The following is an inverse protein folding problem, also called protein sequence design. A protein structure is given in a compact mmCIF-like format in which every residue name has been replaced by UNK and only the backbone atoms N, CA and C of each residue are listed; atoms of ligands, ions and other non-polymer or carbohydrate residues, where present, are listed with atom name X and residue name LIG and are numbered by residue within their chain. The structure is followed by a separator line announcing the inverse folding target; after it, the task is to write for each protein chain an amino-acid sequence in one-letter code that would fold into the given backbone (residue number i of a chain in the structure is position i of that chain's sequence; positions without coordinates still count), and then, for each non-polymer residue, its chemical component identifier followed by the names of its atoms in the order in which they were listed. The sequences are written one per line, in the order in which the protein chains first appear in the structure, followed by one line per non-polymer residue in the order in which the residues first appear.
data_IF_997274216217
#
_entry.id   IF_997274216217
#
_cell.length_a   1.000
_cell.length_b   1.000
_cell.length_c   1.000
_cell.angle_alpha   90.00
_cell.angle_beta   90.00
_cell.angle_gamma   90.00
#
_symmetry.space_group_name_H-M   'P 1'
#
loop_
_entity.id
_entity.type
_entity.pdbx_description
1 polymer ?
#
# COMPACT_ATOMS: atom_id res chain seq x y z
N UNK A 1 -1.15 -13.04 -3.10
CA UNK A 1 -1.99 -12.21 -1.90
C UNK A 1 -2.45 -10.68 -1.57
N UNK A 2 -3.49 -10.26 -1.90
CA UNK A 2 -4.01 -8.96 -1.85
C UNK A 2 -4.18 -8.77 -0.37
N UNK A 3 -3.49 -8.32 0.32
CA UNK A 3 -4.08 -7.49 1.44
C UNK A 3 -4.90 -6.34 1.27
N UNK A 4 -6.07 -6.79 1.51
CA UNK A 4 -7.20 -5.84 1.13
C UNK A 4 -7.02 -4.72 2.74
N UNK A 5 -6.74 -3.75 2.80
CA UNK A 5 -6.75 -2.62 3.69
C UNK A 5 -7.97 -1.98 4.28
N UNK A 6 -9.31 -3.00 4.91
CA UNK A 6 -9.96 -2.50 5.26
C UNK A 6 -9.11 -0.88 6.43
N UNK A 7 -9.78 0.34 5.89
CA UNK A 7 -9.57 1.37 6.68
C UNK A 7 -10.97 2.03 7.19
N UNK A 8 -11.43 1.50 8.52
CA UNK A 8 -12.28 2.08 9.44
C UNK A 8 -11.83 3.58 9.66
N UNK A 9 -12.64 4.59 9.65
CA UNK A 9 -12.12 5.70 9.86
C UNK A 9 -12.50 5.95 11.40
N UNK A 10 -12.21 5.53 12.59
CA UNK A 10 -12.30 5.39 13.85
C UNK A 10 -11.44 6.80 14.11
N UNK A 11 -11.64 7.67 15.00
CA UNK A 11 -11.13 9.15 15.38
C UNK A 11 -9.41 8.67 15.32
N UNK A 12 -9.16 10.48 15.32
CA UNK A 12 -7.53 10.43 15.09
C UNK A 12 -6.85 10.52 15.98
N UNK A 13 -6.68 9.73 17.17
CA UNK A 13 -6.27 9.06 18.14
C UNK A 13 -5.23 7.93 18.08
N UNK A 14 -5.33 6.61 17.04
CA UNK A 14 -4.58 5.49 16.73
C UNK A 14 -3.34 5.82 16.30
N UNK A 15 -2.06 5.50 17.50
CA UNK A 15 -0.95 5.15 17.46
C UNK A 15 -0.76 4.03 16.16
N UNK A 16 0.42 4.52 15.82
CA UNK A 16 1.31 2.90 14.52
C UNK A 16 0.98 2.09 15.24
N UNK A 17 1.66 1.80 16.43
CA UNK A 17 2.00 0.59 17.34
C UNK A 17 0.23 -0.23 17.30
N UNK A 18 -0.84 0.56 17.96
CA UNK A 18 -1.93 0.22 18.00
C UNK A 18 -2.80 -0.53 16.47
N UNK A 19 -2.73 0.37 15.47
CA UNK A 19 -2.63 -0.17 14.39
C UNK A 19 -2.30 -1.11 13.47
N UNK A 20 -0.74 -1.40 13.85
CA UNK A 20 -0.15 -2.15 13.86
C UNK A 20 -0.90 -3.65 14.43
N UNK A 21 -1.53 -3.70 15.83
CA UNK A 21 -1.94 -5.19 16.55
C UNK A 21 -3.12 -4.99 16.34
N UNK A 22 -3.76 -3.63 15.82
CA UNK A 22 -5.20 -4.35 15.07
C UNK A 22 -5.15 -4.98 13.46
N UNK A 23 -4.27 -4.55 12.70
CA UNK A 23 -3.67 -5.22 11.00
C UNK A 23 -3.83 -6.63 11.86
N UNK A 24 -2.74 -7.44 12.37
CA UNK A 24 -2.11 -8.36 12.74
C UNK A 24 -3.67 -9.26 13.59
N UNK A 25 -4.56 -8.65 13.94
CA UNK A 25 -5.72 -9.53 14.39
C UNK A 25 -6.61 -9.54 13.49
N UNK A 26 -6.98 -8.69 12.34
CA UNK A 26 -7.94 -8.76 11.50
C UNK A 26 -7.55 -9.90 10.10
N UNK A 27 -6.35 -9.59 10.00
CA UNK A 27 -5.25 -10.65 9.19
C UNK A 27 -5.56 -12.32 9.56
N UNK A 28 -5.85 -12.43 10.87
CA UNK A 28 -6.19 -13.80 11.69
C UNK A 28 -7.96 -14.45 10.87
N UNK A 29 -8.33 -13.65 10.66
CA UNK A 29 -9.73 -14.33 10.44
C UNK A 29 -10.01 -13.82 8.41
N UNK A 30 -9.03 -14.24 7.92
CA UNK A 30 -8.95 -14.26 6.44
C UNK A 30 -9.19 -13.18 5.70
N UNK A 31 -8.96 -13.30 4.06
CA UNK A 31 -9.53 -12.31 3.22
C UNK A 31 -10.87 -12.48 2.41
N UNK A 32 -12.12 -11.66 2.72
CA UNK A 32 -13.34 -12.19 1.47
C UNK A 32 -12.67 -11.55 0.10
N UNK A 33 -12.39 -12.82 -0.97
CA UNK A 33 -12.40 -12.50 -2.34
C UNK A 33 -13.37 -11.51 -3.00
N UNK A 34 -13.86 -10.79 -2.17
CA UNK A 34 -14.69 -9.62 -3.13
C UNK A 34 -13.98 -8.50 -3.31
N UNK A 35 -14.33 -7.90 -4.81
CA UNK A 35 -13.70 -6.14 -5.03
C UNK A 35 -15.05 -4.74 -4.36
N UNK A 36 -15.82 -5.89 -4.21
CA UNK A 36 -17.14 -4.96 -4.18
C UNK A 36 -16.61 -3.53 -2.13
N UNK A 37 -16.44 -4.40 -1.46
CA UNK A 37 -15.68 -3.68 -0.26
C UNK A 37 -14.66 -2.40 -0.85
N UNK A 38 -13.85 -3.23 -1.82
CA UNK A 38 -12.51 -2.08 -1.98
C UNK A 38 -13.01 -1.24 -2.76
N UNK A 39 -14.19 -1.24 -3.71
CA UNK A 39 -14.67 0.00 -4.96
C UNK A 39 -15.31 0.39 -3.77
N UNK A 40 -16.22 0.46 -3.04
CA UNK A 40 -17.29 0.98 -2.04
C UNK A 40 -16.30 2.29 -1.20
N UNK A 41 -14.69 1.75 -0.84
CA UNK A 41 -14.05 2.15 -0.15
C UNK A 41 -13.60 3.31 -1.40
N UNK A 42 -13.16 3.05 -2.72
CA UNK A 42 -12.74 3.79 -3.29
C UNK A 42 -13.12 5.21 -3.84
N UNK A 43 -14.90 4.53 -4.34
CA UNK A 43 -15.81 5.36 -4.44
C UNK A 43 -15.85 6.77 -3.26
N UNK A 44 -15.64 6.37 -1.91
CA UNK A 44 -15.51 7.38 -0.41
C UNK A 44 -14.69 7.86 -0.59
N UNK A 45 -13.45 7.49 -0.94
CA UNK A 45 -12.30 8.53 -1.19
C UNK A 45 -12.54 9.01 -2.64
N UNK A 46 -13.31 9.10 -3.72
CA UNK A 46 -13.39 9.88 -4.81
C UNK A 46 -12.63 9.24 -5.66
N UNK A 47 -12.67 7.81 -5.69
CA UNK A 47 -11.76 7.56 -7.05
C UNK A 47 -10.61 7.83 -7.26
N UNK A 48 -9.60 8.00 -6.27
CA UNK A 48 -8.46 8.62 -6.54
C UNK A 48 -7.48 7.40 -7.28
N UNK A 49 -8.02 6.34 -7.34
CA UNK A 49 -7.24 5.28 -8.47
C UNK A 49 -6.94 5.41 -10.12
N UNK A 50 -8.31 6.53 -10.38
CA UNK A 50 -9.01 6.79 -11.52
C UNK A 50 -7.51 7.72 -12.10
N UNK A 51 -7.10 8.44 -11.89
CA UNK A 51 -6.13 9.93 -11.62
C UNK A 51 -4.54 9.13 -11.98
N UNK A 52 -4.21 7.67 -11.42
CA UNK A 52 -3.35 7.24 -11.57
C UNK A 52 -2.88 6.03 -12.65
N UNK A 53 -1.29 6.29 -12.89
CA UNK A 53 -1.27 4.81 -14.08
C UNK A 53 -0.18 3.41 -12.77
N UNK A 54 -0.74 2.82 -13.09
CA UNK A 54 -0.16 1.74 -12.69
C UNK A 54 0.50 0.72 -13.16
N UNK A 55 1.84 -0.27 -13.07
CA UNK A 55 2.18 -1.15 -14.03
C UNK A 55 2.24 -2.41 -12.68
N UNK A 56 1.92 -3.02 -12.84
CA UNK A 56 1.40 -4.37 -11.84
C UNK A 56 2.71 -5.66 -12.53
N UNK A 57 3.30 -6.03 -11.18
CA UNK A 57 4.23 -6.71 -11.27
C UNK A 57 4.28 -8.19 -10.34
N UNK A 58 3.83 -9.49 -11.38
CA UNK A 58 3.21 -10.47 -10.82
C UNK A 58 4.57 -11.76 -11.39
N UNK A 59 4.51 -12.44 -10.61
CA UNK A 59 5.45 -13.50 -11.10
C UNK A 59 5.97 -14.89 -9.77
N UNK A 60 6.50 -15.61 -9.78
CA UNK A 60 6.97 -16.61 -8.50
C UNK A 60 8.88 -15.44 -7.92
N UNK A 61 9.24 -15.50 -8.72
CA UNK A 61 11.11 -14.78 -8.74
C UNK A 61 10.72 -13.04 -9.48
N UNK A 62 11.71 -12.41 -8.71
CA UNK A 62 12.67 -11.25 -9.54
C UNK A 62 11.28 -10.21 -9.35
N UNK A 63 10.08 -10.23 -8.99
CA UNK A 63 9.32 -9.16 -8.84
C UNK A 63 9.89 -8.14 -8.52
N UNK A 64 10.85 -8.32 -7.11
CA UNK A 64 11.31 -6.89 -6.40
C UNK A 64 12.47 -6.15 -7.34
N UNK A 65 13.41 -7.46 -7.92
CA UNK A 65 14.12 -6.75 -8.52
C UNK A 65 13.80 -5.70 -10.26
N UNK A 66 12.39 -6.45 -10.77
CA UNK A 66 12.03 -5.66 -11.83
C UNK A 66 11.24 -4.44 -11.04
N UNK A 67 10.71 -4.36 -10.04
CA UNK A 67 9.98 -3.33 -9.63
C UNK A 67 11.17 -1.94 -9.27
N UNK A 68 12.52 -2.80 -8.79
CA UNK A 68 13.52 -1.71 -8.80
C UNK A 68 13.88 -1.03 -9.67
N UNK A 69 14.53 -1.46 -10.76
CA UNK A 69 14.75 -1.36 -12.31
C UNK A 69 13.80 -0.24 -12.92
N UNK A 70 12.45 -0.99 -12.76
CA UNK A 70 11.12 -0.55 -13.18
C UNK A 70 10.93 1.55 -12.95
N UNK A 71 10.91 1.44 -11.46
CA UNK A 71 10.73 2.54 -10.44
C UNK A 71 11.97 3.37 -10.73
N UNK A 72 13.20 2.62 -11.00
CA UNK A 72 14.17 3.48 -11.34
C UNK A 72 14.62 4.20 -12.66
N UNK A 73 14.16 3.61 -13.64
CA UNK A 73 13.68 4.46 -15.18
C UNK A 73 12.47 5.66 -15.05
N UNK A 74 11.86 5.06 -13.94
CA UNK A 74 10.25 6.20 -14.36
C UNK A 74 11.11 7.25 -13.76
N UNK A 75 11.62 7.54 -12.25
CA UNK A 75 12.10 8.65 -11.16
C UNK A 75 13.28 9.38 -12.43
N UNK A 76 14.20 8.55 -13.12
CA UNK A 76 15.14 9.02 -14.14
C UNK A 76 14.42 9.81 -14.94
N UNK A 77 13.03 9.37 -15.49
CA UNK A 77 12.39 10.02 -16.66
C UNK A 77 11.54 10.72 -15.97
N UNK A 78 12.05 11.31 -14.72
CA UNK A 78 11.39 12.68 -13.88
C UNK A 78 9.88 12.42 -13.75
N UNK A 79 9.38 11.20 -13.54
CA UNK A 79 7.91 11.06 -12.83
C UNK A 79 8.12 10.66 -11.62
N UNK A 80 6.99 11.18 -10.72
CA UNK A 80 6.57 10.44 -9.51
C UNK A 80 5.97 9.02 -9.26
N UNK A 81 7.04 8.91 -8.58
CA UNK A 81 7.19 7.28 -8.95
C UNK A 81 6.68 6.58 -7.30
N UNK A 82 5.40 5.98 -7.41
CA UNK A 82 4.88 5.46 -5.96
C UNK A 82 5.33 3.99 -5.79
N UNK A 83 5.64 3.61 -4.73
CA UNK A 83 5.57 2.09 -5.07
C UNK A 83 5.38 1.03 -3.68
N UNK A 84 4.42 0.21 -4.43
CA UNK A 84 3.68 -0.94 -2.94
C UNK A 84 4.51 -1.87 -3.36
N UNK A 85 5.33 -2.67 -2.00
CA UNK A 85 5.81 -4.33 -2.39
C UNK A 85 5.41 -5.00 -0.85
N UNK A 86 5.58 -6.35 -1.57
CA UNK A 86 4.35 -7.45 -0.85
C UNK A 86 5.73 -8.78 -0.85
N UNK A 87 5.57 -9.68 -0.06
CA UNK A 87 6.29 -9.15 1.23
C UNK A 87 7.16 -8.28 1.67
N UNK A 88 7.00 -7.97 2.74
CA UNK A 88 8.34 -6.84 3.54
C UNK A 88 9.22 -8.06 4.16
N UNK A 89 10.61 -7.29 3.89
CA UNK A 89 12.08 -7.71 4.30
C UNK A 89 12.05 -7.18 5.65
N UNK A 90 12.26 -6.38 6.19
CA UNK A 90 13.27 -5.84 7.34
C UNK A 90 11.90 -4.77 8.14
N UNK A 91 11.42 -4.05 7.23
CA UNK A 91 10.20 -3.05 8.26
C UNK A 91 8.99 -3.01 7.46
N UNK A 92 7.75 -3.37 8.48
CA UNK A 92 6.68 -3.04 7.45
C UNK A 92 6.75 -1.12 6.69
N UNK A 93 7.38 -0.80 6.83
CA UNK A 93 7.22 0.48 6.98
C UNK A 93 7.92 1.10 5.49
N UNK A 94 8.55 -0.43 4.35
CA UNK A 94 9.07 -1.35 2.90
C UNK A 94 7.99 -0.66 1.93
N UNK A 95 7.09 -1.42 2.61
CA UNK A 95 5.61 -1.32 1.66
C UNK A 95 5.23 -0.19 1.07
N UNK A 96 5.04 0.74 1.48
CA UNK A 96 4.73 2.12 0.66
C UNK A 96 5.85 3.31 0.64
N UNK A 97 6.28 3.57 -0.77
CA UNK A 97 7.24 4.14 -0.86
C UNK A 97 7.13 5.19 -2.02
N UNK A 98 7.95 6.50 -2.03
CA UNK A 98 7.47 7.51 -3.01
C UNK A 98 8.65 8.20 -3.38
N UNK A 99 8.81 7.94 -4.27
CA UNK A 99 10.26 8.68 -4.96
C UNK A 99 11.50 8.18 -4.15
N UNK A 100 11.62 6.98 -3.22
CA UNK A 100 12.51 6.02 -3.13
C UNK A 100 12.69 6.36 -1.37
N UNK A 101 11.53 6.90 -1.02
CA UNK A 101 11.53 7.64 0.60
C UNK A 101 10.32 6.15 1.05
N UNK A 102 10.46 5.94 2.07
CA UNK A 102 9.29 5.22 3.13
C UNK A 102 8.47 6.47 3.17
N UNK A 103 7.18 6.07 3.57
CA UNK A 103 6.73 7.24 3.79
C UNK A 103 6.55 7.26 5.02
N UNK A 104 6.16 8.83 5.95
CA UNK A 104 6.42 8.46 7.23
C UNK A 104 5.47 7.93 8.07
N UNK A 105 5.67 7.54 9.55
CA UNK A 105 5.04 7.13 10.19
C UNK A 105 3.32 7.80 10.39
N UNK A 106 3.57 9.24 10.81
CA UNK A 106 2.22 9.93 10.87
C UNK A 106 1.65 9.82 9.55
N UNK A 107 2.14 9.58 8.17
CA UNK A 107 1.00 9.52 7.00
C UNK A 107 0.08 8.57 6.72
N UNK A 108 0.53 7.30 7.33
CA UNK A 108 0.43 6.24 7.44
C UNK A 108 -0.96 5.97 8.20
N UNK A 109 -0.99 6.81 9.59
CA UNK A 109 -2.24 7.02 10.43
C UNK A 109 -3.33 7.83 9.43
N UNK A 110 -2.83 8.39 9.07
CA UNK A 110 -3.86 9.49 8.09
C UNK A 110 -4.97 9.36 7.38
N UNK A 111 -4.20 7.90 6.57
CA UNK A 111 -5.03 7.24 5.22
C UNK A 111 -4.88 7.60 4.58
N UNK A 112 -3.84 8.78 4.10
CA UNK A 112 -3.13 9.39 2.81
C UNK A 112 -2.24 8.15 2.01
#
# INVERSE_FOLDING_TARGET
MLACILFLVMSNDMTYKEARVYLDEVSKYGSVLSLDTIRNLLAELNNPQEDLHFIHIAGTNGKGSVLAYTSTVLSEANYRVGRYVSPTVTTYLERIQVDGKMIPEADRKSGV
#
